data_IF_996239837288
#
_entry.id   IF_996239837288
#
_cell.length_a   1.000
_cell.length_b   1.000
_cell.length_c   1.000
_cell.angle_alpha   90.00
_cell.angle_beta   90.00
_cell.angle_gamma   90.00
#
_symmetry.space_group_name_H-M   'P 1'
#
loop_
_entity.id
_entity.type
_entity.pdbx_description
1 polymer ?
#
# COMPACT_ATOMS: atom_id res chain seq x y z
N UNK A 1 -58.35 -46.79 -25.85
CA UNK A 1 -56.88 -46.60 -24.60
C UNK A 1 -56.20 -45.45 -24.90
N UNK A 2 -56.10 -44.67 -24.17
CA UNK A 2 -54.90 -43.62 -24.45
C UNK A 2 -54.73 -43.01 -23.73
N UNK A 3 -53.06 -44.22 -23.76
CA UNK A 3 -51.89 -43.55 -22.71
C UNK A 3 -51.53 -42.31 -22.88
N UNK A 4 -51.92 -41.65 -21.76
CA UNK A 4 -51.15 -40.12 -21.54
C UNK A 4 -49.66 -40.43 -21.21
N UNK A 5 -49.02 -39.90 -21.62
CA UNK A 5 -47.25 -39.68 -21.38
C UNK A 5 -47.02 -38.78 -20.52
N UNK A 6 -46.83 -38.34 -19.43
CA UNK A 6 -46.47 -37.65 -18.46
C UNK A 6 -45.25 -37.10 -18.05
N UNK A 7 -44.69 -36.27 -18.91
CA UNK A 7 -43.19 -35.66 -18.90
C UNK A 7 -43.33 -34.84 -17.97
N UNK A 8 -42.61 -35.26 -16.66
CA UNK A 8 -41.87 -34.65 -15.65
C UNK A 8 -40.75 -33.24 -16.14
N UNK A 9 -41.09 -32.64 -16.19
CA UNK A 9 -39.78 -31.43 -16.39
C UNK A 9 -39.19 -30.94 -15.12
N UNK A 10 -38.10 -31.93 -14.84
CA UNK A 10 -37.16 -31.24 -13.94
C UNK A 10 -36.73 -29.67 -13.70
N UNK A 11 -36.86 -29.24 -13.18
CA UNK A 11 -36.56 -27.90 -13.06
C UNK A 11 -35.55 -27.43 -12.41
N UNK A 12 -34.04 -27.54 -12.71
CA UNK A 12 -33.22 -27.88 -12.15
C UNK A 12 -32.49 -26.25 -11.72
N UNK A 13 -33.18 -25.83 -10.24
CA UNK A 13 -32.77 -24.42 -10.06
C UNK A 13 -31.18 -24.92 -9.08
N UNK A 14 -30.44 -24.18 -10.03
CA UNK A 14 -29.24 -24.03 -10.02
C UNK A 14 -29.23 -22.44 -8.58
N UNK A 15 -28.90 -23.16 -7.98
CA UNK A 15 -28.80 -21.77 -6.58
C UNK A 15 -27.86 -21.56 -6.49
N UNK A 16 -27.70 -20.12 -7.22
CA UNK A 16 -26.30 -19.14 -6.86
C UNK A 16 -25.95 -18.99 -5.68
N UNK A 17 -24.89 -19.60 -5.66
CA UNK A 17 -24.39 -19.92 -4.29
C UNK A 17 -23.49 -17.62 -3.79
N UNK A 18 -24.41 -17.17 -3.10
CA UNK A 18 -23.42 -16.46 -3.06
C UNK A 18 -21.93 -16.34 -3.33
N UNK A 19 -21.33 -15.46 -3.91
CA UNK A 19 -19.84 -15.21 -3.97
C UNK A 19 -19.69 -14.66 -2.21
N UNK A 20 -18.80 -15.56 -1.78
CA UNK A 20 -18.38 -15.29 -0.69
C UNK A 20 -17.43 -13.98 -0.77
N UNK A 21 -18.23 -13.00 -0.26
CA UNK A 21 -17.73 -11.43 -0.09
C UNK A 21 -16.58 -11.82 0.81
N UNK A 22 -15.30 -11.62 0.55
CA UNK A 22 -14.62 -11.99 1.38
C UNK A 22 -14.63 -10.80 2.87
N UNK A 23 -14.56 -11.82 3.88
CA UNK A 23 -15.09 -11.42 5.15
C UNK A 23 -13.90 -10.64 5.96
N UNK A 24 -14.24 -9.21 5.74
CA UNK A 24 -12.74 -8.37 6.45
C UNK A 24 -12.56 -9.12 7.23
N UNK A 25 -10.86 -8.91 7.32
CA UNK A 25 -9.75 -10.06 8.53
C UNK A 25 -10.74 -9.55 9.55
N UNK A 26 -10.31 -10.64 10.82
CA UNK A 26 -10.99 -10.12 12.20
C UNK A 26 -9.06 -10.03 12.44
N UNK A 27 -8.19 -9.53 11.75
CA UNK A 27 -7.10 -9.03 12.58
C UNK A 27 -6.81 -7.65 13.58
N UNK A 28 -5.94 -7.60 13.93
CA UNK A 28 -5.94 -6.24 15.12
C UNK A 28 -5.96 -5.39 14.16
N UNK A 29 -6.86 -4.35 14.24
CA UNK A 29 -6.35 -3.01 13.59
C UNK A 29 -5.27 -1.90 14.09
N UNK A 30 -4.59 -1.37 12.98
CA UNK A 30 -3.60 -0.51 13.88
C UNK A 30 -3.73 0.68 13.00
N UNK A 31 -4.02 2.23 13.20
CA UNK A 31 -4.44 3.47 13.02
C UNK A 31 -3.41 4.14 13.29
N UNK A 32 -2.59 4.86 12.04
CA UNK A 32 -1.50 5.22 12.21
C UNK A 32 -1.57 6.84 11.38
N UNK A 33 -1.54 7.89 11.91
CA UNK A 33 -1.24 9.60 11.90
C UNK A 33 0.04 9.94 11.58
N UNK A 34 0.67 10.21 10.18
CA UNK A 34 1.56 10.49 9.73
C UNK A 34 1.61 11.69 9.48
N UNK A 35 2.96 12.17 10.11
CA UNK A 35 2.80 14.16 10.42
C UNK A 35 3.76 14.61 9.05
N UNK A 36 5.10 13.53 8.54
CA UNK A 36 5.83 14.53 7.80
C UNK A 36 6.22 13.10 6.73
N UNK A 37 6.17 13.70 5.39
CA UNK A 37 6.71 12.66 4.26
C UNK A 37 7.43 13.46 3.75
N UNK A 38 8.39 12.51 3.02
CA UNK A 38 9.70 12.25 1.76
C UNK A 38 9.55 11.89 0.84
N UNK A 39 9.18 12.14 -0.58
CA UNK A 39 9.01 11.36 -1.67
C UNK A 39 10.19 11.95 -2.19
N UNK A 40 10.99 10.58 -2.90
CA UNK A 40 12.05 10.68 -3.92
C UNK A 40 11.96 9.93 -5.19
N UNK A 41 11.88 11.09 -6.45
CA UNK A 41 11.24 10.58 -7.40
C UNK A 41 12.81 9.98 -8.37
N UNK A 42 12.55 9.00 -8.89
CA UNK A 42 13.92 8.10 -9.50
C UNK A 42 13.48 8.06 -10.86
N UNK A 43 12.78 9.14 -11.63
CA UNK A 43 12.38 8.78 -13.23
C UNK A 43 11.88 7.10 -13.20
N UNK A 44 12.47 6.81 -15.09
CA UNK A 44 12.39 5.66 -15.12
C UNK A 44 13.71 4.93 -15.06
N UNK A 45 13.69 4.90 -14.01
CA UNK A 45 14.78 3.63 -13.24
C UNK A 45 15.07 2.36 -13.83
N UNK A 46 14.40 2.05 -13.91
CA UNK A 46 13.85 0.49 -14.73
C UNK A 46 13.91 0.64 -16.21
N UNK A 47 13.85 1.92 -17.08
CA UNK A 47 13.80 1.86 -18.19
C UNK A 47 12.76 1.06 -18.62
N UNK A 48 11.57 1.27 -17.95
CA UNK A 48 10.15 0.49 -18.59
C UNK A 48 9.30 1.60 -18.59
N UNK A 49 9.35 2.92 -18.75
CA UNK A 49 8.79 3.54 -19.24
C UNK A 49 7.78 4.17 -18.10
N UNK A 50 7.89 3.71 -16.93
CA UNK A 50 7.32 3.94 -15.48
C UNK A 50 8.21 5.17 -14.49
N UNK A 51 7.33 6.20 -14.06
CA UNK A 51 7.68 6.80 -13.10
C UNK A 51 8.02 5.88 -11.67
N UNK A 52 9.30 6.03 -11.10
CA UNK A 52 9.44 5.29 -9.65
C UNK A 52 9.48 6.26 -8.87
N UNK A 53 8.71 6.20 -7.69
CA UNK A 53 9.01 6.62 -6.66
C UNK A 53 9.28 5.99 -5.34
N UNK A 54 10.40 6.39 -4.34
CA UNK A 54 10.37 6.07 -2.91
C UNK A 54 9.51 6.94 -1.88
N UNK A 55 8.36 6.14 -1.06
CA UNK A 55 8.14 7.36 0.27
C UNK A 55 7.96 6.62 1.12
N UNK A 56 8.85 7.84 2.18
CA UNK A 56 8.86 7.88 3.69
C UNK A 56 7.51 8.59 4.12
N UNK A 57 7.06 8.01 5.35
CA UNK A 57 6.36 8.69 6.40
C UNK A 57 7.07 8.39 7.57
N UNK A 58 7.01 9.74 7.73
CA UNK A 58 7.50 9.59 9.36
C UNK A 58 6.20 10.24 10.46
N UNK A 59 5.95 9.57 11.24
CA UNK A 59 4.85 9.48 12.83
C UNK A 59 5.23 10.75 13.33
N UNK A 60 4.55 11.07 14.00
CA UNK A 60 5.06 12.16 15.43
C UNK A 60 6.27 11.78 16.14
N UNK A 61 7.14 12.74 16.54
CA UNK A 61 8.88 12.05 17.39
C UNK A 61 9.33 11.76 16.76
N UNK A 62 9.56 11.39 15.32
CA UNK A 62 10.00 11.05 14.75
C UNK A 62 10.87 12.23 13.10
N UNK A 63 11.98 12.51 12.69
CA UNK A 63 12.68 13.71 11.93
C UNK A 63 13.64 12.76 11.48
N UNK A 64 14.16 13.78 9.97
CA UNK A 64 15.27 13.80 9.44
C UNK A 64 16.68 14.86 10.19
N UNK A 65 17.54 13.68 10.67
CA UNK A 65 18.43 14.98 11.06
C UNK A 65 19.36 15.82 9.73
N UNK A 66 20.44 16.63 9.95
CA UNK A 66 21.32 16.82 8.83
C UNK A 66 22.02 16.00 7.64
N UNK A 67 21.97 14.82 8.22
CA UNK A 67 22.58 13.74 7.28
C UNK A 67 21.81 12.69 7.02
N UNK A 68 20.13 13.21 6.79
CA UNK A 68 19.17 12.37 6.60
C UNK A 68 18.95 11.38 6.83
N UNK A 69 19.58 11.14 8.46
CA UNK A 69 19.15 9.73 8.53
C UNK A 69 17.36 9.90 9.71
N UNK A 70 16.74 9.12 9.76
CA UNK A 70 16.21 8.99 11.08
C UNK A 70 16.16 9.08 12.41
N UNK A 71 15.90 10.09 13.01
CA UNK A 71 15.76 9.79 14.55
C UNK A 71 14.64 10.29 15.41
N UNK A 72 14.91 9.61 16.87
CA UNK A 72 13.63 9.94 17.38
C UNK A 72 13.29 9.05 17.53
N UNK A 73 11.78 9.47 18.33
CA UNK A 73 10.83 7.94 18.34
C UNK A 73 9.40 7.84 17.51
N UNK A 74 9.03 6.65 17.25
CA UNK A 74 8.03 6.68 16.98
C UNK A 74 7.61 5.66 15.23
N UNK A 75 7.02 5.63 14.60
CA UNK A 75 6.94 4.98 13.69
C UNK A 75 7.74 5.08 11.77
N UNK A 76 8.44 4.83 11.04
CA UNK A 76 8.82 5.36 9.74
C UNK A 76 8.04 4.25 8.80
N UNK A 77 6.80 4.84 8.06
CA UNK A 77 6.64 3.69 7.21
C UNK A 77 6.90 4.21 5.49
N UNK A 78 7.76 3.11 5.26
CA UNK A 78 8.53 3.16 3.64
C UNK A 78 7.73 1.77 2.63
N UNK A 79 7.60 2.93 1.55
CA UNK A 79 7.16 2.44 0.27
C UNK A 79 8.68 2.60 -0.69
N UNK A 80 9.01 1.65 -0.91
CA UNK A 80 9.81 1.60 -2.26
C UNK A 80 9.00 1.37 -3.49
N UNK A 81 9.42 1.59 -4.32
CA UNK A 81 9.45 1.35 -6.08
C UNK A 81 7.83 1.62 -6.02
N UNK A 82 7.12 2.66 -5.75
CA UNK A 82 5.73 3.17 -6.51
C UNK A 82 5.51 3.67 -7.76
N UNK A 83 5.38 2.67 -8.45
CA UNK A 83 5.28 2.90 -9.81
C UNK A 83 3.83 3.68 -10.87
N UNK A 84 4.58 5.03 -11.39
CA UNK A 84 3.42 5.93 -11.77
C UNK A 84 3.45 5.95 -13.38
N UNK A 85 2.46 6.53 -14.19
CA UNK A 85 3.13 6.96 -15.69
C UNK A 85 3.26 8.15 -15.71
N UNK A 86 4.80 7.78 -16.33
CA UNK A 86 5.37 9.02 -16.85
C UNK A 86 4.38 9.99 -16.83
N UNK A 87 4.77 11.63 -16.63
CA UNK A 87 4.58 12.52 -16.57
C UNK A 87 5.15 13.91 -16.76
N UNK A 88 4.46 15.22 -17.36
CA UNK A 88 5.28 16.10 -17.64
C UNK A 88 5.99 16.92 -16.65
N UNK A 89 5.24 16.57 -15.32
CA UNK A 89 5.44 17.27 -13.95
C UNK A 89 5.95 16.25 -12.82
N UNK A 90 6.97 17.08 -12.31
CA UNK A 90 7.23 16.01 -10.86
C UNK A 90 6.21 15.64 -10.30
N UNK A 91 5.88 14.90 -9.45
CA UNK A 91 4.31 14.50 -8.63
C UNK A 91 4.03 12.74 -8.80
N UNK A 92 3.83 12.51 -7.92
CA UNK A 92 2.58 10.94 -7.60
C UNK A 92 1.50 11.78 -8.62
N UNK A 93 0.72 10.76 -9.37
CA UNK A 93 -0.76 11.10 -10.05
C UNK A 93 -1.80 10.21 -8.76
N UNK A 94 -2.96 11.34 -9.10
CA UNK A 94 -3.85 10.79 -8.14
C UNK A 94 -4.06 9.38 -8.90
N UNK A 95 -4.87 8.54 -7.83
CA UNK A 95 -5.12 7.61 -8.02
C UNK A 95 -5.37 6.41 -7.02
N UNK A 96 -5.82 5.18 -7.18
CA UNK A 96 -5.43 4.36 -6.41
C UNK A 96 -4.57 3.38 -6.63
N UNK A 97 -3.07 3.22 -5.81
CA UNK A 97 -2.12 1.83 -6.31
C UNK A 97 -2.42 0.54 -5.56
N UNK A 98 -1.85 -0.62 -6.56
CA UNK A 98 -2.59 -1.63 -5.39
C UNK A 98 -0.99 -2.06 -5.09
N UNK A 99 -0.53 -2.46 -3.92
CA UNK A 99 0.52 -3.69 -3.84
C UNK A 99 0.44 -5.24 -4.84
N UNK A 100 1.79 -4.81 -5.20
CA UNK A 100 2.09 -6.08 -5.78
C UNK A 100 3.35 -6.74 -5.88
N UNK A 101 3.94 -7.69 -6.50
CA UNK A 101 5.14 -8.49 -6.41
C UNK A 101 5.64 -7.99 -7.86
N UNK A 102 5.05 -7.47 -9.18
CA UNK A 102 5.43 -6.82 -10.17
C UNK A 102 5.43 -5.57 -10.73
N UNK A 103 6.29 -5.27 -11.09
CA UNK A 103 6.52 -3.51 -11.33
C UNK A 103 5.26 -3.24 -12.37
N UNK A 104 4.19 -2.67 -12.44
CA UNK A 104 3.62 -1.74 -12.83
C UNK A 104 2.92 -0.33 -12.46
N UNK A 105 2.70 0.20 -13.85
CA UNK A 105 1.47 1.55 -13.37
C UNK A 105 0.54 1.35 -12.78
N UNK A 106 0.48 2.07 -11.19
CA UNK A 106 -0.60 1.76 -10.15
C UNK A 106 -0.20 0.91 -9.19
N UNK A 107 0.95 0.29 -9.00
CA UNK A 107 1.24 -0.53 -8.26
C UNK A 107 2.37 -0.07 -7.14
N UNK A 108 2.65 -0.47 -6.66
CA UNK A 108 3.78 -0.11 -5.35
C UNK A 108 4.11 -1.97 -4.86
N UNK A 109 5.39 -2.08 -4.55
CA UNK A 109 5.92 -3.23 -3.96
C UNK A 109 6.00 -3.62 -2.88
N UNK A 110 5.39 -4.86 -2.71
CA UNK A 110 5.01 -5.65 -1.25
C UNK A 110 6.65 -5.70 -0.42
N UNK A 111 6.55 -5.86 0.59
CA UNK A 111 7.71 -6.13 1.39
C UNK A 111 7.90 -7.42 1.30
N UNK A 112 9.67 -7.48 1.23
CA UNK A 112 10.09 -8.30 1.17
C UNK A 112 11.72 -8.85 1.68
N UNK A 113 11.96 -10.02 2.83
CA UNK A 113 12.88 -9.90 2.65
C UNK A 113 14.20 -11.34 2.28
N UNK A 114 15.05 -10.70 1.12
CA UNK A 114 15.75 -11.55 0.68
C UNK A 114 17.15 -11.74 1.10
N UNK A 115 17.47 -12.62 1.81
CA UNK A 115 18.73 -13.01 2.42
C UNK A 115 19.52 -12.13 3.68
N UNK A 116 18.55 -11.26 4.41
CA UNK A 116 19.07 -9.59 5.14
C UNK A 116 18.71 -8.20 4.33
N UNK A 117 18.54 -8.66 3.22
CA UNK A 117 17.66 -7.48 2.15
C UNK A 117 16.24 -7.35 2.51
N UNK A 118 16.01 -5.92 3.06
CA UNK A 118 14.95 -5.65 3.08
C UNK A 118 14.62 -4.85 1.78
N UNK A 119 13.39 -5.06 1.45
CA UNK A 119 12.67 -4.04 -0.18
C UNK A 119 11.36 -4.35 -0.05
N UNK A 120 10.98 -3.02 -0.76
CA UNK A 120 9.31 -2.92 -0.91
C UNK A 120 8.81 -2.17 0.74
N UNK A 121 8.22 -2.56 0.58
CA UNK A 121 6.34 -1.80 1.97
C UNK A 121 6.85 -2.34 3.40
N UNK A 122 7.28 -1.62 4.29
CA UNK A 122 6.97 -2.10 5.57
C UNK A 122 7.40 -1.06 6.46
N UNK A 123 7.26 -1.25 7.75
CA UNK A 123 6.93 0.03 8.28
C UNK A 123 8.35 -0.31 9.58
N UNK A 124 8.82 0.25 10.19
CA UNK A 124 9.90 0.52 11.24
C UNK A 124 9.52 1.29 12.83
N UNK A 125 9.19 0.37 13.75
CA UNK A 125 8.96 0.78 14.92
C UNK A 125 10.28 1.23 15.45
N UNK A 126 10.46 2.38 15.93
CA UNK A 126 11.89 3.25 15.51
C UNK A 126 11.62 4.03 17.45
N UNK A 127 12.72 3.20 18.52
CA UNK A 127 12.65 4.16 19.92
C UNK A 127 14.06 4.38 20.26
N UNK A 128 14.16 5.60 20.26
CA UNK A 128 15.67 6.44 20.76
C UNK A 128 16.65 6.25 19.66
N UNK A 129 16.05 6.40 18.64
CA UNK A 129 16.98 6.16 17.34
C UNK A 129 17.27 4.42 17.02
N UNK A 130 16.96 3.58 17.63
CA UNK A 130 17.03 2.39 17.43
C UNK A 130 16.10 1.39 16.83
N UNK A 131 15.85 0.76 15.69
CA UNK A 131 14.62 0.34 15.20
C UNK A 131 14.56 -0.52 16.35
N UNK A 132 13.45 -1.23 16.77
CA UNK A 132 12.68 -2.19 17.91
C UNK A 132 11.99 -3.55 16.96
N UNK A 133 11.72 -2.91 15.67
CA UNK A 133 10.79 -3.73 15.40
C UNK A 133 10.93 -3.20 13.98
N UNK A 134 10.38 -4.76 12.51
CA UNK A 134 10.60 -4.31 11.50
C UNK A 134 9.08 -5.12 10.96
N UNK A 135 7.89 -4.98 10.34
CA UNK A 135 6.73 -5.17 9.86
C UNK A 135 6.98 -5.03 8.62
N UNK A 136 6.84 -6.19 7.51
CA UNK A 136 6.56 -6.02 6.03
C UNK A 136 5.10 -6.54 5.34
N UNK A 137 4.87 -5.77 4.76
CA UNK A 137 3.35 -5.29 4.29
C UNK A 137 3.61 -6.79 3.23
N UNK A 138 2.34 -7.42 3.16
CA UNK A 138 1.93 -8.30 1.69
C UNK A 138 1.03 -8.09 0.81
N UNK A 139 -0.84 -7.50 1.14
CA UNK A 139 -1.41 -6.96 0.54
C UNK A 139 -1.38 -5.63 1.06
N UNK A 140 -1.80 -4.63 -0.39
CA UNK A 140 -2.35 -3.22 0.52
C UNK A 140 -3.22 -2.64 -0.33
N UNK A 141 -3.48 -1.45 -0.36
CA UNK A 141 -3.47 -0.11 -1.21
C UNK A 141 -3.52 1.23 -0.67
N UNK A 142 -3.17 1.88 -1.56
CA UNK A 142 -2.84 3.58 -1.58
C UNK A 142 -3.77 4.26 -2.57
N UNK A 143 -4.51 4.72 -1.83
CA UNK A 143 -4.97 6.42 -2.15
C UNK A 143 -4.62 7.69 -2.45
N UNK A 144 -4.11 8.02 -3.65
CA UNK A 144 -3.46 9.66 -3.37
C UNK A 144 -4.32 10.21 -3.82
N UNK A 145 -4.41 11.46 -3.63
CA UNK A 145 -5.44 12.24 -3.72
C UNK A 145 -4.59 13.87 -3.41
N UNK A 146 -5.23 14.85 -3.38
CA UNK A 146 -5.06 16.36 -3.86
C UNK A 146 -5.80 17.07 -3.42
N UNK A 147 -5.50 17.94 -1.90
CA UNK A 147 -6.13 19.34 -1.38
C UNK A 147 -5.32 20.45 -1.41
N UNK A 148 -6.08 20.97 -1.98
CA UNK A 148 -4.96 22.53 -2.76
C UNK A 148 -3.61 21.93 -3.25
N UNK A 149 -2.41 22.29 -2.40
CA UNK A 149 -1.52 22.05 -2.14
C UNK A 149 -0.76 20.55 -1.89
N UNK A 150 -1.27 20.05 -1.00
CA UNK A 150 -1.70 19.02 -0.20
C UNK A 150 -1.68 17.83 -0.96
N UNK A 151 -0.76 17.14 -0.23
CA UNK A 151 -1.16 15.29 -1.12
C UNK A 151 -1.41 14.90 0.32
N UNK A 152 -2.53 14.07 -0.15
CA UNK A 152 -3.63 13.02 0.72
C UNK A 152 -3.16 12.09 0.40
N UNK A 153 -2.59 10.96 1.31
CA UNK A 153 -2.44 9.32 1.18
C UNK A 153 -3.41 8.98 2.23
N UNK A 154 -4.01 7.66 1.63
CA UNK A 154 -5.14 6.89 2.77
C UNK A 154 -4.46 5.54 2.46
N UNK A 155 -3.85 4.99 3.09
CA UNK A 155 -3.41 3.67 3.12
C UNK A 155 -3.61 2.00 3.56
N UNK A 156 -4.41 1.30 2.90
CA UNK A 156 -4.65 -0.27 3.89
C UNK A 156 -3.85 -1.24 3.16
N UNK A 157 -3.07 -1.49 4.40
CA UNK A 157 -1.73 -2.41 4.60
C UNK A 157 -2.24 -3.40 5.05
N UNK A 158 -1.11 -4.96 4.77
CA UNK A 158 -1.88 -6.09 5.84
C UNK A 158 -0.59 -7.16 5.58
N UNK A 159 -0.17 -7.25 6.89
CA UNK A 159 0.92 -8.11 6.73
C UNK A 159 0.33 -9.80 6.60
N UNK A 160 1.10 -10.75 6.77
CA UNK A 160 1.44 -12.11 6.09
C UNK A 160 0.08 -12.69 7.26
N UNK A 161 0.10 -12.34 8.05
CA UNK A 161 -0.92 -12.89 9.49
C UNK A 161 -2.60 -12.35 9.40
N UNK A 162 -2.45 -11.56 8.22
CA UNK A 162 -3.41 -10.27 8.46
C UNK A 162 -4.20 -9.37 9.01
N UNK A 163 -3.08 -9.17 9.51
CA UNK A 163 -3.31 -7.73 10.81
C UNK A 163 -3.26 -6.57 9.50
N UNK A 164 -4.12 -5.92 9.69
CA UNK A 164 -4.74 -4.49 9.06
C UNK A 164 -3.90 -3.53 10.01
N UNK A 165 -3.43 -2.32 8.83
CA UNK A 165 -2.56 -1.57 9.36
C UNK A 165 -3.50 -0.38 8.09
N UNK A 166 -4.29 0.74 8.65
CA UNK A 166 -4.47 1.96 8.42
C UNK A 166 -3.92 3.01 8.95
N UNK A 167 -2.75 3.75 7.13
CA UNK A 167 -2.33 4.56 7.46
C UNK A 167 -2.70 5.83 6.70
N UNK A 168 -2.58 7.41 7.28
CA UNK A 168 -2.72 8.58 6.84
C UNK A 168 -1.41 9.53 6.42
N UNK A 169 -1.99 10.09 5.62
CA UNK A 169 -1.18 11.79 5.58
C UNK A 169 -1.66 12.72 4.84
N UNK A 170 -1.56 13.67 5.09
CA UNK A 170 -1.65 14.76 4.96
C UNK A 170 -0.61 15.86 5.12
N UNK A 171 -0.43 16.77 4.15
CA UNK A 171 0.43 17.53 4.14
C UNK A 171 1.29 17.82 3.08
N UNK A 172 2.21 18.90 3.04
CA UNK A 172 2.87 19.42 2.00
C UNK A 172 4.15 18.05 1.35
N UNK A 173 3.70 17.77 -0.13
CA UNK A 173 5.19 16.96 -0.49
C UNK A 173 6.73 17.87 -0.56
N UNK A 174 7.44 17.25 -0.81
CA UNK A 174 9.06 17.81 -0.82
C UNK A 174 9.57 16.32 -1.68
N UNK A 175 9.63 17.04 -2.85
CA UNK A 175 10.23 15.80 -4.03
C UNK A 175 11.71 16.07 -4.20
N UNK A 176 12.38 15.06 -3.99
CA UNK A 176 13.68 15.00 -4.19
C UNK A 176 14.47 14.17 -5.40
#
# INVERSE_FOLDING_TARGET
MKAYLYIAILVLVVACQPHNVPTKPTGLQVDSVYTSADFRAYGDYYNSGHEVYAIDLLSDGLAYDSAWHISGTGYNLFLSDVFASAQDSIGLPTGTYEMDSVARVGSFLRGMNFEGNITGTYLLEINEDKIQRMILFRTGQMTVDYVADDIVLDLHLYTEDSTHYHATYMGPVMYR
#
